data_IF_477766954514
#
_entry.id   IF_477766954514
#
_cell.length_a   1.000
_cell.length_b   1.000
_cell.length_c   1.000
_cell.angle_alpha   90.00
_cell.angle_beta   90.00
_cell.angle_gamma   90.00
#
_symmetry.space_group_name_H-M   'P 1'
#
loop_
_entity.id
_entity.type
_entity.pdbx_description
1 polymer ?
#
# COMPACT_ATOMS: atom_id res chain seq x y z
N UNK A 1 51.70 47.21 12.70
CA UNK A 1 51.15 48.10 11.04
C UNK A 1 52.45 47.57 9.95
N UNK A 2 53.52 47.51 9.69
CA UNK A 2 54.49 47.88 8.51
C UNK A 2 54.17 46.02 8.02
N UNK A 3 54.48 45.45 8.83
CA UNK A 3 54.06 43.81 8.62
C UNK A 3 52.75 43.59 7.72
N UNK A 4 51.91 43.96 8.64
CA UNK A 4 50.44 43.77 7.60
C UNK A 4 50.23 44.62 6.44
N UNK A 5 50.54 45.68 6.35
CA UNK A 5 50.85 46.10 5.12
C UNK A 5 51.72 45.25 3.84
N UNK A 6 52.97 44.16 4.18
CA UNK A 6 53.23 43.75 3.27
C UNK A 6 52.66 42.72 3.26
N UNK A 7 51.78 42.22 4.01
CA UNK A 7 50.58 40.88 3.76
C UNK A 7 49.64 41.25 2.58
N UNK A 8 49.05 42.58 3.02
CA UNK A 8 47.95 42.79 2.50
C UNK A 8 48.36 43.24 0.86
N UNK A 9 49.82 43.68 0.57
CA UNK A 9 50.12 44.15 -0.68
C UNK A 9 50.55 43.16 -1.60
N UNK A 10 50.93 41.65 -0.64
CA UNK A 10 50.83 40.48 -1.90
C UNK A 10 49.66 39.82 -2.58
N UNK A 11 48.50 40.41 -1.92
CA UNK A 11 47.40 40.07 -2.91
C UNK A 11 46.75 41.09 -3.43
N UNK A 12 47.31 42.21 -3.38
CA UNK A 12 46.22 43.66 -4.28
C UNK A 12 47.01 43.18 -5.66
N UNK A 13 45.67 43.51 -6.54
CA UNK A 13 45.62 43.18 -7.85
C UNK A 13 46.58 43.86 -8.25
N UNK A 14 47.22 43.60 -9.37
CA UNK A 14 48.22 44.17 -10.35
C UNK A 14 49.52 43.74 -9.09
N UNK A 15 50.17 42.55 -8.92
CA UNK A 15 51.05 41.74 -8.65
C UNK A 15 50.84 40.56 -9.50
N UNK A 16 52.09 40.36 -10.63
CA UNK A 16 51.95 39.21 -11.32
C UNK A 16 52.07 37.91 -10.59
N UNK A 17 51.95 37.18 -9.59
CA UNK A 17 51.78 36.42 -8.47
C UNK A 17 50.31 35.42 -8.75
N UNK A 18 50.87 33.98 -8.64
CA UNK A 18 49.92 33.24 -8.93
C UNK A 18 48.78 33.23 -7.83
N UNK A 19 47.63 33.19 -8.23
CA UNK A 19 46.64 33.55 -7.08
C UNK A 19 46.15 34.78 -6.34
N UNK A 20 47.01 36.20 -6.98
CA UNK A 20 46.08 37.13 -6.46
C UNK A 20 44.87 37.61 -7.52
N UNK A 21 44.21 37.80 -6.88
CA UNK A 21 42.76 38.21 -7.68
C UNK A 21 42.79 39.10 -7.99
N UNK A 22 42.17 39.60 -9.49
CA UNK A 22 42.32 40.59 -10.45
C UNK A 22 41.36 41.85 -10.46
N UNK A 23 40.75 41.62 -9.24
CA UNK A 23 39.78 42.64 -8.39
C UNK A 23 39.65 42.26 -6.97
N UNK A 24 39.09 43.19 -5.92
CA UNK A 24 39.19 43.15 -4.74
C UNK A 24 37.19 43.48 -4.89
N UNK A 25 36.50 42.85 -4.64
CA UNK A 25 35.61 43.11 -3.60
C UNK A 25 35.05 42.96 -2.41
N UNK A 26 34.20 44.25 -1.84
CA UNK A 26 34.20 44.48 -0.05
C UNK A 26 32.99 45.11 0.03
N UNK A 27 32.48 44.91 1.10
CA UNK A 27 30.85 45.56 1.85
C UNK A 27 31.19 47.13 2.13
N UNK A 28 30.38 47.60 1.99
CA UNK A 28 30.56 49.16 2.20
C UNK A 28 31.06 49.32 3.78
N UNK A 29 30.69 48.44 4.82
CA UNK A 29 31.19 48.05 5.68
C UNK A 29 32.75 48.28 6.14
N UNK A 30 33.40 47.49 5.21
CA UNK A 30 34.84 47.32 5.57
C UNK A 30 35.54 48.77 4.88
N UNK A 31 34.82 49.36 3.89
CA UNK A 31 35.66 50.29 3.05
C UNK A 31 35.34 51.44 4.46
N UNK A 32 34.46 51.84 5.11
CA UNK A 32 34.02 52.77 6.23
C UNK A 32 35.29 52.10 7.60
N UNK A 33 35.62 51.04 7.87
CA UNK A 33 35.90 51.00 8.83
C UNK A 33 37.60 50.72 8.56
N UNK A 34 37.81 50.98 6.93
CA UNK A 34 39.25 51.48 6.72
C UNK A 34 39.70 53.04 6.47
N UNK A 35 38.72 53.82 6.75
CA UNK A 35 38.35 54.57 6.52
C UNK A 35 38.83 55.31 7.85
N UNK A 36 38.47 54.76 8.56
CA UNK A 36 38.38 55.29 10.10
C UNK A 36 39.71 54.73 10.46
N UNK A 37 40.26 53.63 10.47
CA UNK A 37 41.42 53.06 10.46
C UNK A 37 42.55 53.89 10.42
N UNK A 38 42.29 54.96 8.69
CA UNK A 38 43.31 56.04 7.97
C UNK A 38 43.42 57.08 8.90
N UNK A 39 42.43 57.61 9.49
CA UNK A 39 41.98 58.24 10.62
C UNK A 39 42.82 58.39 11.68
N UNK A 40 42.66 57.57 12.30
CA UNK A 40 43.22 56.77 13.32
C UNK A 40 44.81 57.07 13.48
N UNK A 41 45.13 56.55 12.31
CA UNK A 41 46.92 56.56 11.77
C UNK A 41 46.85 58.13 11.61
N UNK A 42 46.24 58.82 10.75
CA UNK A 42 46.89 60.25 10.54
C UNK A 42 46.75 60.99 12.18
N UNK A 43 45.99 61.01 12.67
CA UNK A 43 46.43 61.52 14.34
C UNK A 43 47.06 60.73 15.31
N UNK A 44 47.66 59.67 15.21
CA UNK A 44 49.13 59.11 15.80
C UNK A 44 50.29 59.56 15.02
N UNK A 45 49.69 59.99 13.56
CA UNK A 45 51.44 60.19 13.19
C UNK A 45 51.24 61.86 13.26
N UNK A 46 50.66 62.53 13.30
CA UNK A 46 50.62 64.07 14.23
C UNK A 46 51.06 64.40 15.27
N UNK A 47 50.17 63.63 16.58
CA UNK A 47 51.08 63.34 17.28
C UNK A 47 52.46 63.57 17.67
N UNK A 48 53.14 62.02 17.31
CA UNK A 48 54.11 61.94 17.11
C UNK A 48 55.37 63.04 16.41
N UNK A 49 54.87 63.53 15.46
CA UNK A 49 55.56 64.83 14.15
C UNK A 49 55.40 65.72 15.29
N UNK A 50 54.34 66.50 16.44
CA UNK A 50 54.33 67.40 17.23
C UNK A 50 54.93 67.20 18.40
N UNK A 51 54.78 65.60 19.12
CA UNK A 51 55.92 65.56 20.01
C UNK A 51 57.26 65.68 19.72
N UNK A 52 57.61 65.23 18.69
CA UNK A 52 59.00 65.37 17.74
C UNK A 52 59.43 66.83 18.06
N UNK A 53 58.68 67.65 17.21
CA UNK A 53 58.94 69.09 16.74
C UNK A 53 59.42 69.90 18.50
N UNK A 54 57.86 69.66 18.92
CA UNK A 54 58.45 70.64 20.40
C UNK A 54 59.72 69.96 21.29
N UNK A 55 59.98 68.93 21.52
CA UNK A 55 61.23 68.07 21.90
C UNK A 55 61.71 68.70 21.22
N UNK A 56 62.38 68.87 19.91
CA UNK A 56 63.37 69.36 19.20
C UNK A 56 63.91 71.24 19.71
N UNK A 57 62.20 71.53 19.85
CA UNK A 57 62.19 72.70 20.35
C UNK A 57 62.88 73.16 21.37
N UNK A 58 63.06 71.93 22.10
CA UNK A 58 63.35 72.08 23.71
C UNK A 58 65.21 71.77 24.13
N UNK A 59 65.35 70.79 22.64
CA UNK A 59 66.78 70.83 22.91
C UNK A 59 68.21 71.67 22.96
N UNK A 60 67.99 72.91 22.18
CA UNK A 60 69.08 74.09 22.71
C UNK A 60 69.02 74.71 23.78
N UNK A 61 68.25 74.31 24.81
CA UNK A 61 68.65 74.60 26.09
C UNK A 61 69.04 73.51 27.15
N UNK A 62 69.13 72.61 26.97
CA UNK A 62 69.75 71.30 27.51
C UNK A 62 71.23 71.22 27.07
N UNK A 63 71.99 71.21 28.49
CA UNK A 63 73.46 70.88 28.24
C UNK A 63 74.00 69.26 27.33
N UNK A 64 75.35 69.45 26.96
CA UNK A 64 75.46 68.19 26.13
C UNK A 64 75.55 67.32 26.44
N UNK A 65 75.48 66.77 28.36
CA UNK A 65 75.06 65.80 28.80
C UNK A 65 73.75 65.45 29.66
N UNK A 66 72.56 66.85 29.32
CA UNK A 66 71.66 66.20 30.01
C UNK A 66 69.84 66.35 29.27
N UNK A 67 69.36 65.13 29.20
CA UNK A 67 68.40 64.51 28.46
C UNK A 67 67.55 65.39 28.99
N UNK A 68 66.00 65.21 28.16
CA UNK A 68 64.79 65.76 28.49
C UNK A 68 64.38 64.87 30.04
N UNK A 69 63.59 65.64 30.98
CA UNK A 69 63.10 65.02 31.84
C UNK A 69 61.58 64.31 31.94
N UNK A 70 61.64 63.26 32.39
CA UNK A 70 60.89 62.02 31.63
C UNK A 70 59.20 62.77 32.31
N UNK A 71 58.96 63.13 32.82
CA UNK A 71 58.01 64.07 33.20
C UNK A 71 57.49 65.33 32.30
N UNK A 72 58.55 65.81 31.99
CA UNK A 72 58.62 67.22 31.28
C UNK A 72 58.04 66.41 29.72
N UNK A 73 58.55 65.47 29.48
CA UNK A 73 58.08 64.67 27.99
C UNK A 73 56.65 64.09 28.09
N UNK A 74 56.67 63.41 29.03
CA UNK A 74 55.03 63.18 29.31
C UNK A 74 53.88 64.18 29.41
N UNK A 75 54.12 65.32 30.10
CA UNK A 75 53.19 66.36 30.04
C UNK A 75 53.24 67.31 28.43
N UNK A 76 54.52 67.31 27.95
CA UNK A 76 54.27 67.41 26.06
C UNK A 76 53.29 66.81 25.35
N UNK A 77 53.79 65.42 25.98
CA UNK A 77 52.84 63.94 25.06
C UNK A 77 51.07 64.59 25.12
N UNK A 78 50.49 64.55 26.46
CA UNK A 78 49.44 65.27 27.06
C UNK A 78 48.96 66.37 26.30
N UNK A 79 49.55 67.40 26.17
CA UNK A 79 48.84 68.98 25.77
C UNK A 79 49.27 68.63 24.17
N UNK A 80 50.12 67.71 23.76
CA UNK A 80 49.73 67.79 21.71
C UNK A 80 48.78 66.70 21.86
N UNK A 81 48.51 65.56 22.63
CA UNK A 81 47.37 64.65 22.25
C UNK A 81 46.28 65.62 22.51
N UNK A 82 45.88 66.24 23.25
CA UNK A 82 45.06 66.98 23.70
C UNK A 82 44.23 67.97 22.55
N UNK A 83 45.41 68.83 21.91
CA UNK A 83 45.92 69.57 20.59
C UNK A 83 45.54 68.97 19.56
N UNK A 84 46.01 67.72 18.99
CA UNK A 84 45.43 66.58 17.73
C UNK A 84 44.27 65.93 18.12
N UNK A 85 43.90 65.62 19.09
CA UNK A 85 42.40 64.57 19.42
C UNK A 85 41.04 65.77 19.28
N UNK A 86 41.43 66.97 20.00
CA UNK A 86 40.35 67.93 20.26
C UNK A 86 39.58 67.49 21.76
N UNK A 87 40.26 66.94 22.72
CA UNK A 87 39.73 66.92 23.58
C UNK A 87 40.16 67.18 24.79
N UNK A 88 39.60 68.11 25.74
CA UNK A 88 40.37 68.59 27.11
C UNK A 88 39.83 67.56 28.09
N UNK A 89 40.68 66.99 29.26
CA UNK A 89 40.40 66.60 30.59
C UNK A 89 40.47 64.62 30.16
N UNK A 90 40.74 64.32 29.08
CA UNK A 90 40.70 63.00 28.99
C UNK A 90 42.39 62.68 28.96
N UNK A 91 42.97 61.39 29.44
CA UNK A 91 43.60 60.57 29.49
C UNK A 91 44.31 60.08 28.40
N UNK A 92 45.26 61.88 28.55
CA UNK A 92 45.76 61.37 26.79
C UNK A 92 46.53 60.29 25.96
N UNK A 93 47.42 60.13 26.88
CA UNK A 93 48.28 58.80 26.44
C UNK A 93 47.25 57.14 26.54
N UNK A 94 46.29 57.30 27.40
CA UNK A 94 45.30 56.45 26.92
C UNK A 94 44.50 56.24 25.38
N UNK A 95 44.46 57.91 25.04
CA UNK A 95 43.75 58.17 23.60
C UNK A 95 44.66 57.47 22.81
N UNK A 96 45.78 57.66 23.00
CA UNK A 96 46.91 57.27 21.89
C UNK A 96 47.23 55.88 21.70
N UNK A 97 47.15 55.02 22.85
CA UNK A 97 47.25 53.38 23.25
C UNK A 97 46.05 53.27 22.13
N UNK A 98 44.82 53.35 22.56
CA UNK A 98 43.81 53.29 21.98
C UNK A 98 43.33 53.38 20.58
N UNK A 99 44.00 54.21 20.07
CA UNK A 99 43.82 54.67 18.65
C UNK A 99 44.89 53.50 17.69
N UNK A 100 46.19 53.55 18.75
CA UNK A 100 47.56 52.58 18.49
C UNK A 100 46.38 50.94 18.09
N UNK A 101 45.88 50.55 19.44
CA UNK A 101 45.39 49.28 19.39
C UNK A 101 44.15 49.03 18.20
N UNK A 102 43.65 50.50 17.83
CA UNK A 102 42.34 50.25 16.69
C UNK A 102 42.96 50.19 15.51
N UNK A 103 43.89 50.85 15.04
CA UNK A 103 44.64 50.77 13.73
C UNK A 103 45.42 48.89 13.71
N UNK A 104 45.76 49.01 14.91
CA UNK A 104 46.79 47.10 14.91
C UNK A 104 45.47 45.82 14.85
N UNK A 105 44.40 46.46 15.26
CA UNK A 105 43.32 45.07 15.19
C UNK A 105 42.73 45.08 14.14
N UNK A 106 42.22 46.24 13.47
CA UNK A 106 41.60 46.35 11.72
C UNK A 106 42.66 46.01 10.45
N UNK A 107 44.36 46.43 11.16
CA UNK A 107 44.90 46.12 10.11
C UNK A 107 45.04 44.63 9.74
N UNK A 108 45.14 43.96 11.65
CA UNK A 108 45.37 42.44 11.52
C UNK A 108 44.06 41.84 10.60
N UNK A 109 42.43 42.31 10.66
CA UNK A 109 41.57 41.75 10.28
C UNK A 109 42.13 41.64 8.70
N UNK A 110 41.78 43.38 8.41
CA UNK A 110 41.95 42.92 7.49
C UNK A 110 43.51 42.18 6.31
N UNK A 111 44.10 41.91 7.16
CA UNK A 111 46.01 40.80 6.61
C UNK A 111 44.95 39.55 6.30
N UNK A 112 44.68 39.35 7.20
CA UNK A 112 43.84 37.79 7.34
C UNK A 112 43.00 37.46 6.19
N UNK A 113 42.01 38.00 5.98
CA UNK A 113 40.69 38.52 4.99
C UNK A 113 41.12 38.42 4.01
N UNK A 114 42.21 39.03 3.54
CA UNK A 114 42.96 39.40 1.97
C UNK A 114 43.66 38.17 1.91
N UNK A 115 44.40 37.31 2.97
CA UNK A 115 45.11 36.38 3.02
C UNK A 115 44.15 34.90 2.97
N UNK A 116 43.30 34.79 3.34
CA UNK A 116 41.67 34.00 3.19
C UNK A 116 41.37 34.05 1.69
N UNK A 117 41.45 35.42 1.33
CA UNK A 117 40.46 35.17 0.02
C UNK A 117 39.27 35.49 -0.17
N UNK A 118 38.41 36.64 0.90
CA UNK A 118 37.33 36.79 1.27
C UNK A 118 36.94 37.84 0.46
N UNK A 119 37.91 38.82 0.04
CA UNK A 119 37.88 39.80 -1.07
C UNK A 119 37.69 39.83 -2.16
N UNK A 120 37.96 38.62 -2.58
CA UNK A 120 38.18 38.12 -4.08
C UNK A 120 37.23 38.35 -4.52
N UNK A 121 37.11 39.11 -5.94
CA UNK A 121 36.20 39.69 -7.05
C UNK A 121 35.98 38.11 -8.04
N UNK A 122 34.83 37.75 -7.85
CA UNK A 122 34.20 36.57 -8.42
C UNK A 122 34.12 36.85 -10.05
N UNK A 123 35.13 35.77 -10.84
CA UNK A 123 35.20 36.15 -12.39
C UNK A 123 33.82 36.05 -12.76
N UNK A 124 34.56 36.78 -13.84
CA UNK A 124 32.37 37.23 -14.69
C UNK A 124 32.41 35.94 -15.54
N UNK A 125 31.30 35.15 -14.88
CA UNK A 125 30.49 34.19 -15.57
C UNK A 125 30.95 34.17 -17.02
N UNK A 126 31.57 33.38 -17.58
CA UNK A 126 31.93 33.28 -19.27
C UNK A 126 30.71 32.36 -19.60
N UNK A 127 29.91 32.57 -20.53
CA UNK A 127 29.12 31.81 -20.77
C UNK A 127 29.62 30.35 -21.73
N UNK A 128 29.53 29.35 -20.57
CA UNK A 128 29.83 28.30 -20.94
C UNK A 128 29.51 27.86 -22.73
N UNK A 129 30.24 27.95 -23.73
CA UNK A 129 30.26 27.76 -25.01
C UNK A 129 28.70 26.47 -25.43
N UNK A 130 28.08 26.64 -26.38
CA UNK A 130 27.15 25.32 -26.86
C UNK A 130 27.77 24.74 -27.30
N UNK A 131 28.84 24.17 -27.75
CA UNK A 131 29.90 23.03 -28.30
C UNK A 131 29.96 22.36 -26.91
N UNK A 132 30.43 23.07 -25.67
CA UNK A 132 30.46 22.21 -24.57
C UNK A 132 29.46 21.66 -23.85
N UNK A 133 28.34 22.63 -23.68
CA UNK A 133 27.01 22.39 -23.27
C UNK A 133 26.68 20.64 -24.46
N UNK A 134 26.91 21.01 -25.53
CA UNK A 134 25.91 19.74 -26.08
C UNK A 134 27.34 18.41 -25.82
N UNK A 135 28.41 18.95 -25.87
CA UNK A 135 29.23 17.64 -25.82
C UNK A 135 28.87 16.95 -24.21
N UNK A 136 28.43 18.08 -23.26
CA UNK A 136 28.35 17.38 -21.93
C UNK A 136 27.16 16.73 -21.86
N UNK A 137 25.75 17.32 -22.78
CA UNK A 137 24.54 15.99 -23.01
C UNK A 137 24.82 14.88 -23.43
N UNK A 138 25.45 14.85 -24.45
CA UNK A 138 25.59 13.44 -25.32
C UNK A 138 26.74 12.85 -24.67
N UNK A 139 28.05 13.03 -23.54
CA UNK A 139 28.33 12.56 -22.04
C UNK A 139 27.41 11.91 -21.59
N UNK A 140 26.32 12.31 -20.87
CA UNK A 140 25.64 12.05 -19.51
C UNK A 140 24.85 10.74 -20.93
N UNK A 141 23.74 11.25 -21.60
CA UNK A 141 23.31 9.86 -22.43
C UNK A 141 23.77 8.75 -22.72
N UNK A 142 25.15 9.26 -22.97
CA UNK A 142 26.00 7.99 -23.38
C UNK A 142 26.20 7.05 -21.95
N UNK A 143 26.54 7.37 -21.00
CA UNK A 143 26.46 7.24 -19.64
C UNK A 143 25.01 6.44 -19.36
N UNK A 144 23.93 7.01 -19.21
CA UNK A 144 22.55 6.60 -19.04
C UNK A 144 22.43 5.25 -20.05
N UNK A 145 22.37 5.08 -21.23
CA UNK A 145 22.62 4.61 -22.05
C UNK A 145 23.24 3.37 -21.65
N UNK A 146 24.33 3.20 -21.18
CA UNK A 146 25.24 1.79 -21.03
C UNK A 146 24.56 1.45 -19.52
N UNK A 147 24.18 2.55 -18.54
CA UNK A 147 23.09 1.80 -17.45
C UNK A 147 22.22 0.93 -17.89
N UNK A 148 21.23 1.66 -18.84
CA UNK A 148 20.23 0.64 -19.04
C UNK A 148 20.61 -0.91 -19.83
N UNK A 149 21.74 -0.97 -20.60
CA UNK A 149 22.39 -2.12 -20.87
C UNK A 149 22.30 -3.25 -19.57
N UNK A 150 23.02 -2.65 -18.43
CA UNK A 150 23.68 -3.70 -17.18
C UNK A 150 21.76 -4.07 -17.25
N UNK A 151 20.80 -3.12 -16.85
CA UNK A 151 20.03 -3.74 -16.47
C UNK A 151 18.75 -4.56 -17.56
N UNK A 152 19.08 -4.22 -19.11
CA UNK A 152 18.54 -5.16 -19.64
C UNK A 152 19.45 -6.70 -20.10
N UNK A 153 20.44 -6.67 -19.72
CA UNK A 153 21.58 -8.07 -19.42
C UNK A 153 20.91 -9.24 -17.92
N UNK A 154 20.37 -8.09 -17.43
CA UNK A 154 19.74 -8.64 -15.77
C UNK A 154 18.33 -8.90 -15.86
N UNK A 155 17.59 -8.64 -16.92
CA UNK A 155 15.94 -9.00 -16.83
C UNK A 155 16.43 -10.10 -17.98
N UNK A 156 16.86 -10.11 -19.19
CA UNK A 156 17.53 -11.34 -19.44
C UNK A 156 17.85 -12.46 -18.79
N UNK A 157 18.59 -12.62 -17.93
CA UNK A 157 19.04 -13.60 -16.79
C UNK A 157 17.49 -13.90 -15.55
N UNK A 158 16.92 -13.09 -15.27
CA UNK A 158 15.43 -13.06 -14.50
C UNK A 158 14.83 -13.99 -15.72
N UNK A 159 14.48 -14.05 -17.71
CA UNK A 159 13.77 -14.51 -17.99
C UNK A 159 14.54 -15.68 -18.54
N UNK A 160 15.55 -16.44 -18.45
CA UNK A 160 16.10 -17.62 -18.41
C UNK A 160 15.53 -18.11 -17.12
N UNK A 161 15.75 -17.42 -15.82
CA UNK A 161 15.24 -18.55 -14.72
C UNK A 161 14.10 -18.51 -14.36
N UNK A 162 12.88 -17.79 -14.42
CA UNK A 162 11.61 -18.03 -14.82
C UNK A 162 11.41 -18.98 -16.06
N UNK A 163 11.68 -19.00 -17.53
CA UNK A 163 11.92 -20.07 -17.99
C UNK A 163 12.16 -21.49 -17.77
N UNK A 164 13.33 -21.54 -16.65
CA UNK A 164 13.59 -23.09 -16.29
C UNK A 164 12.67 -23.46 -15.15
N UNK A 165 11.85 -22.12 -14.24
CA UNK A 165 11.17 -22.31 -13.40
C UNK A 165 9.49 -22.75 -13.80
N UNK A 166 9.03 -22.49 -14.85
CA UNK A 166 7.86 -22.64 -15.73
C UNK A 166 8.00 -24.31 -16.91
N UNK A 167 9.45 -24.60 -16.99
CA UNK A 167 9.18 -25.84 -17.30
C UNK A 167 9.27 -27.11 -16.50
N UNK A 168 9.96 -26.74 -15.14
CA UNK A 168 9.82 -27.93 -13.71
C UNK A 168 7.96 -27.79 -13.49
N UNK A 169 7.51 -26.63 -13.17
CA UNK A 169 6.05 -26.23 -12.94
C UNK A 169 5.21 -27.40 -13.54
N UNK A 170 5.31 -27.20 -15.00
CA UNK A 170 4.47 -27.82 -16.46
C UNK A 170 5.25 -29.81 -15.76
N UNK A 171 6.08 -29.80 -15.65
CA UNK A 171 6.32 -31.23 -15.49
C UNK A 171 5.60 -31.56 -13.98
N UNK A 172 5.71 -30.56 -13.00
CA UNK A 172 5.20 -31.21 -11.86
C UNK A 172 3.68 -31.11 -12.19
N UNK A 173 3.15 -30.53 -12.69
CA UNK A 173 1.57 -30.41 -13.19
C UNK A 173 1.07 -31.68 -14.04
N UNK A 174 1.82 -31.78 -14.69
CA UNK A 174 1.72 -33.37 -15.78
C UNK A 174 1.86 -34.85 -14.60
N UNK A 175 2.87 -34.57 -14.00
CA UNK A 175 2.80 -35.73 -12.96
C UNK A 175 1.42 -35.75 -11.75
N UNK A 176 1.28 -34.40 -11.36
CA UNK A 176 -0.46 -34.18 -10.30
C UNK A 176 -1.20 -34.99 -11.72
N UNK A 177 -1.28 -34.61 -12.48
CA UNK A 177 -2.62 -34.82 -13.46
C UNK A 177 -2.66 -36.50 -13.77
N UNK A 178 -1.29 -37.42 -13.96
CA UNK A 178 -1.19 -38.47 -13.85
C UNK A 178 -1.74 -39.48 -12.97
N UNK A 179 -1.23 -38.43 -11.41
CA UNK A 179 -1.67 -39.28 -10.37
C UNK A 179 -3.21 -39.46 -9.87
N UNK A 180 -3.90 -37.67 -10.25
CA UNK A 180 -5.17 -37.39 -10.38
C UNK A 180 -5.98 -38.61 -11.62
N UNK A 181 -5.45 -38.95 -12.62
CA UNK A 181 -6.50 -40.13 -13.75
C UNK A 181 -6.09 -41.42 -13.17
N UNK A 182 -5.09 -41.65 -11.96
CA UNK A 182 -4.99 -42.75 -11.59
C UNK A 182 -6.32 -42.70 -10.16
N UNK A 183 -6.12 -41.86 -9.30
CA UNK A 183 -6.94 -41.94 -8.30
C UNK A 183 -8.53 -41.46 -9.10
N UNK A 184 -8.76 -41.44 -10.40
CA UNK A 184 -10.72 -41.49 -10.96
C UNK A 184 -10.69 -42.80 -11.45
N UNK A 185 -9.18 -43.42 -11.87
CA UNK A 185 -9.80 -44.75 -12.19
C UNK A 185 -10.21 -45.47 -11.18
N UNK A 186 -9.57 -45.52 -9.66
CA UNK A 186 -9.21 -46.33 -9.16
C UNK A 186 -10.93 -45.92 -8.03
N UNK A 187 -11.35 -44.62 -8.49
CA UNK A 187 -12.92 -44.50 -7.66
C UNK A 187 -13.84 -45.26 -8.81
N UNK A 188 -13.32 -45.31 -10.51
CA UNK A 188 -14.23 -45.81 -10.80
C UNK A 188 -14.40 -47.51 -10.43
N UNK A 189 -13.71 -48.05 -10.32
CA UNK A 189 -13.63 -49.81 -10.15
C UNK A 189 -13.84 -49.99 -9.09
N UNK A 190 -13.84 -49.12 -8.10
CA UNK A 190 -14.41 -49.29 -6.16
C UNK A 190 -15.98 -49.05 -6.09
N UNK A 191 -16.56 -47.83 -7.31
CA UNK A 191 -17.40 -47.76 -7.53
C UNK A 191 -18.21 -48.99 -7.54
N UNK A 192 -18.15 -49.42 -9.54
CA UNK A 192 -18.32 -50.77 -10.02
C UNK A 192 -18.49 -51.73 -9.33
N UNK A 193 -17.47 -52.12 -8.27
CA UNK A 193 -17.09 -53.15 -7.51
C UNK A 193 -18.06 -52.72 -6.01
N UNK A 194 -18.77 -51.48 -5.56
CA UNK A 194 -19.86 -51.15 -4.73
C UNK A 194 -21.12 -51.93 -5.45
N UNK A 195 -21.36 -51.65 -6.54
CA UNK A 195 -22.63 -51.65 -7.43
C UNK A 195 -22.82 -53.07 -7.81
N UNK A 196 -21.92 -53.63 -7.96
CA UNK A 196 -22.27 -55.29 -8.14
C UNK A 196 -22.41 -55.95 -6.99
N UNK A 197 -21.62 -55.30 -5.61
CA UNK A 197 -21.81 -56.27 -4.23
C UNK A 197 -23.67 -55.53 -3.75
N UNK A 198 -24.07 -54.39 -4.45
CA UNK A 198 -25.34 -54.40 -4.09
C UNK A 198 -26.37 -55.19 -4.62
N UNK A 199 -25.93 -55.27 -6.03
CA UNK A 199 -26.92 -55.88 -6.80
C UNK A 199 -26.31 -57.62 -6.50
N UNK A 200 -25.63 -58.08 -5.89
CA UNK A 200 -25.37 -59.45 -5.65
C UNK A 200 -26.40 -59.43 -4.27
N UNK A 201 -26.46 -58.84 -3.02
CA UNK A 201 -27.35 -58.23 -2.11
C UNK A 201 -28.61 -58.36 -2.56
N UNK A 202 -29.01 -57.59 -3.69
CA UNK A 202 -30.65 -57.35 -4.23
C UNK A 202 -30.88 -59.01 -4.31
N UNK A 203 -30.33 -59.84 -5.42
CA UNK A 203 -30.52 -61.03 -5.81
C UNK A 203 -30.96 -61.72 -4.72
N UNK A 204 -30.06 -62.02 -3.87
CA UNK A 204 -30.06 -62.53 -2.57
C UNK A 204 -31.40 -62.62 -1.81
N UNK A 205 -31.88 -61.15 -1.79
CA UNK A 205 -32.99 -60.94 -0.51
C UNK A 205 -34.16 -61.26 -1.76
N UNK A 206 -34.41 -60.97 -3.59
CA UNK A 206 -35.43 -61.38 -3.55
C UNK A 206 -35.34 -63.01 -3.64
N UNK A 207 -34.03 -63.90 -4.22
CA UNK A 207 -34.26 -65.15 -3.78
C UNK A 207 -35.28 -65.50 -2.03
N UNK A 208 -34.65 -64.85 -0.94
CA UNK A 208 -34.89 -65.44 -0.09
C UNK A 208 -36.13 -64.22 0.36
N UNK A 209 -36.70 -63.90 -0.39
CA UNK A 209 -38.40 -63.61 -0.24
C UNK A 209 -39.68 -64.47 -1.18
N UNK A 210 -38.97 -65.12 -2.26
CA UNK A 210 -39.86 -66.45 -3.14
C UNK A 210 -39.77 -67.26 -2.15
N UNK A 211 -38.50 -67.96 -1.67
CA UNK A 211 -38.20 -68.93 -0.65
C UNK A 211 -39.57 -68.48 0.53
N UNK A 212 -39.76 -67.32 1.19
CA UNK A 212 -40.59 -67.27 2.14
C UNK A 212 -42.05 -67.44 1.56
N UNK A 213 -42.38 -66.53 0.57
CA UNK A 213 -43.52 -67.00 0.05
C UNK A 213 -44.39 -68.45 -0.55
N UNK A 214 -42.98 -68.87 -0.56
CA UNK A 214 -43.77 -70.33 -1.12
C UNK A 214 -43.51 -71.32 0.19
N UNK A 215 -43.24 -71.08 1.11
CA UNK A 215 -43.10 -71.40 2.67
C UNK A 215 -44.48 -70.54 3.04
N UNK A 216 -45.08 -69.99 2.91
CA UNK A 216 -46.02 -69.25 3.35
C UNK A 216 -47.47 -69.86 3.00
N UNK A 217 -47.02 -70.29 1.25
CA UNK A 217 -48.21 -70.95 0.47
C UNK A 217 -48.44 -72.40 0.95
N UNK A 218 -47.13 -72.78 1.22
CA UNK A 218 -46.59 -74.63 1.44
C UNK A 218 -47.74 -74.62 2.85
N UNK A 219 -47.88 -73.25 3.64
CA UNK A 219 -48.20 -73.59 4.97
C UNK A 219 -49.75 -73.13 4.78
N UNK A 220 -49.93 -72.34 4.13
CA UNK A 220 -51.56 -72.21 3.84
C UNK A 220 -52.28 -73.41 3.21
N UNK A 221 -51.36 -74.34 2.61
CA UNK A 221 -52.16 -75.51 1.72
C UNK A 221 -52.00 -76.39 3.04
N UNK A 222 -51.60 -76.48 3.68
CA UNK A 222 -51.24 -77.52 4.68
C UNK A 222 -52.62 -77.04 5.81
N UNK A 223 -52.73 -76.04 6.11
CA UNK A 223 -53.46 -75.24 6.94
C UNK A 223 -55.24 -75.58 6.29
N UNK A 224 -55.35 -75.69 5.02
CA UNK A 224 -56.32 -75.95 4.61
C UNK A 224 -57.16 -77.40 4.97
N UNK A 225 -55.93 -77.81 4.02
CA UNK A 225 -55.90 -79.89 3.98
C UNK A 225 -55.93 -79.97 5.73
N UNK A 226 -55.75 -79.56 6.36
CA UNK A 226 -55.72 -79.97 8.08
C UNK A 226 -57.40 -79.42 8.21
N UNK A 227 -57.96 -78.32 8.34
CA UNK A 227 -59.37 -77.63 8.39
C UNK A 227 -60.56 -78.62 7.47
N UNK A 228 -60.05 -79.27 6.23
CA UNK A 228 -60.55 -80.39 5.49
C UNK A 228 -60.65 -81.42 6.63
N UNK A 229 -59.76 -82.13 6.59
CA UNK A 229 -59.61 -82.80 7.88
C UNK A 229 -60.57 -82.90 8.86
N UNK A 230 -60.50 -81.74 9.73
CA UNK A 230 -61.45 -81.06 10.39
C UNK A 230 -63.15 -81.81 10.13
N UNK A 231 -63.41 -80.91 9.04
CA UNK A 231 -64.56 -80.94 9.09
C UNK A 231 -65.17 -81.99 8.17
N UNK A 232 -64.43 -83.35 8.01
CA UNK A 232 -64.78 -84.49 7.68
C UNK A 232 -65.01 -85.23 8.95
N UNK A 233 -64.06 -85.45 10.08
CA UNK A 233 -64.01 -85.86 11.40
C UNK A 233 -64.92 -85.00 12.01
N UNK A 234 -66.10 -84.53 11.67
CA UNK A 234 -67.27 -83.45 12.30
C UNK A 234 -68.53 -84.14 11.80
N UNK A 235 -68.37 -84.41 9.91
CA UNK A 235 -69.03 -85.16 9.94
C UNK A 235 -69.20 -86.40 10.27
N UNK A 236 -68.00 -87.55 10.03
CA UNK A 236 -68.58 -88.78 10.73
C UNK A 236 -68.65 -88.99 12.26
N UNK A 237 -68.42 -87.59 12.56
CA UNK A 237 -68.64 -87.99 14.01
C UNK A 237 -70.12 -87.15 14.15
N UNK A 238 -70.81 -87.11 13.63
CA UNK A 238 -72.01 -86.32 13.08
C UNK A 238 -73.14 -87.44 12.51
N UNK A 239 -72.15 -88.39 11.68
CA UNK A 239 -73.22 -89.50 11.33
C UNK A 239 -73.06 -90.73 12.00
N UNK A 240 -72.04 -91.00 12.89
CA UNK A 240 -72.06 -91.92 13.89
C UNK A 240 -73.01 -91.63 14.81
N UNK A 241 -73.13 -90.34 15.46
CA UNK A 241 -74.34 -89.71 16.03
C UNK A 241 -75.82 -90.22 15.63
N UNK A 242 -75.76 -89.91 14.18
CA UNK A 242 -77.15 -90.36 14.00
C UNK A 242 -77.06 -91.90 13.72
N UNK A 243 -76.26 -92.52 13.68
CA UNK A 243 -76.45 -94.37 13.63
C UNK A 243 -76.85 -94.59 14.86
N UNK A 244 -76.27 -94.17 15.91
CA UNK A 244 -76.87 -94.37 17.37
C UNK A 244 -77.93 -94.28 17.93
N UNK A 245 -78.13 -92.87 17.51
CA UNK A 245 -80.01 -92.24 16.89
C UNK A 245 -80.56 -93.19 16.67
N UNK A 246 -80.65 -93.84 15.44
CA UNK A 246 -81.08 -94.76 14.85
C UNK A 246 -80.92 -96.71 15.21
N UNK A 247 -79.65 -96.75 15.68
CA UNK A 247 -79.78 -97.98 16.50
C UNK A 247 -80.76 -98.04 17.56
N UNK A 248 -80.43 -96.88 18.09
CA UNK A 248 -81.78 -96.56 19.60
C UNK A 248 -83.34 -96.83 18.97
N UNK A 249 -83.58 -97.17 17.91
CA UNK A 249 -84.98 -97.47 17.67
C UNK A 249 -85.69 -98.94 17.55
N UNK A 250 -84.58 -100.10 18.14
CA UNK A 250 -84.16 -101.55 17.68
C UNK A 250 -84.04 -102.36 19.57
N UNK A 251 -84.12 -101.75 20.89
CA UNK A 251 -84.93 -102.38 21.49
C UNK A 251 -85.33 -101.25 22.70
N UNK A 252 -86.32 -101.72 23.43
CA UNK A 252 -86.73 -100.57 24.34
C UNK A 252 -86.45 -101.20 25.87
N UNK A 253 -86.26 -99.43 26.91
CA UNK A 253 -86.18 -99.69 28.06
C UNK A 253 -84.85 -99.79 29.10
N UNK A 254 -84.27 -99.04 30.02
CA UNK A 254 -84.62 -97.95 30.72
C UNK A 254 -83.57 -97.83 31.56
N UNK A 255 -83.15 -96.63 32.03
CA UNK A 255 -83.35 -95.80 32.63
C UNK A 255 -82.78 -94.88 33.25
N UNK A 256 -83.42 -93.16 33.39
CA UNK A 256 -82.62 -92.44 34.51
C UNK A 256 -81.12 -92.07 34.65
N UNK A 257 -80.56 -90.37 34.29
CA UNK A 257 -81.21 -89.21 34.42
C UNK A 257 -80.04 -88.30 34.52
N UNK A 258 -80.24 -86.99 34.11
CA UNK A 258 -79.52 -85.89 33.70
C UNK A 258 -79.70 -85.19 35.18
N UNK A 259 -79.16 -84.04 35.05
CA UNK A 259 -78.08 -83.12 34.31
C UNK A 259 -76.85 -82.57 35.24
N UNK A 260 -76.27 -81.63 33.77
CA UNK A 260 -75.69 -80.23 34.73
C UNK A 260 -74.56 -79.76 33.27
N UNK A 261 -74.24 -79.20 32.77
CA UNK A 261 -74.21 -77.50 33.02
C UNK A 261 -72.87 -77.50 33.08
N UNK A 262 -71.70 -76.83 32.12
CA UNK A 262 -71.73 -75.53 31.45
C UNK A 262 -70.86 -74.70 31.97
N UNK A 263 -70.00 -74.25 30.87
CA UNK A 263 -69.36 -72.75 30.50
C UNK A 263 -68.18 -72.59 31.62
N UNK A 264 -67.39 -71.67 30.19
CA UNK A 264 -66.40 -70.78 30.39
C UNK A 264 -65.16 -71.30 30.99
N UNK A 265 -63.76 -70.83 30.06
CA UNK A 265 -63.01 -69.65 29.66
C UNK A 265 -62.22 -69.62 31.40
N UNK A 266 -60.62 -69.12 30.98
CA UNK A 266 -59.90 -67.79 31.75
C UNK A 266 -59.68 -67.58 32.64
N UNK A 267 -58.34 -68.05 32.97
CA UNK A 267 -57.18 -66.86 34.19
C UNK A 267 -57.24 -67.29 35.41
N UNK A 268 -56.16 -67.76 36.03
CA UNK A 268 -55.01 -66.71 36.73
C UNK A 268 -54.00 -67.91 37.39
N UNK A 269 -52.63 -66.87 37.51
CA UNK A 269 -51.67 -66.83 38.07
C UNK A 269 -50.69 -68.10 38.66
N UNK A 270 -49.45 -68.48 39.61
CA UNK A 270 -48.78 -66.70 39.67
C UNK A 270 -47.21 -67.22 39.76
N UNK A 271 -46.50 -66.28 38.62
CA UNK A 271 -45.12 -65.96 39.39
C UNK A 271 -43.94 -67.17 39.51
N UNK A 272 -42.80 -66.96 38.40
CA UNK A 272 -41.58 -67.22 38.95
C UNK A 272 -40.67 -67.71 37.63
N UNK A 273 -40.34 -66.49 37.32
CA UNK A 273 -38.67 -66.49 36.14
C UNK A 273 -38.87 -65.26 35.23
N UNK A 274 -38.21 -64.91 35.08
CA UNK A 274 -37.31 -64.17 33.75
C UNK A 274 -37.68 -63.72 32.72
N UNK A 275 -38.01 -63.07 32.33
CA UNK A 275 -38.39 -62.92 30.28
C UNK A 275 -37.22 -63.17 29.90
N UNK A 276 -36.88 -64.45 29.10
CA UNK A 276 -36.26 -64.27 27.77
C UNK A 276 -36.61 -62.95 26.43
N UNK A 277 -35.32 -62.22 25.83
CA UNK A 277 -35.30 -62.72 24.80
C UNK A 277 -36.15 -62.95 23.65
N UNK A 278 -37.23 -62.40 23.15
CA UNK A 278 -38.03 -62.66 21.74
C UNK A 278 -37.16 -61.33 20.94
N UNK A 279 -36.14 -61.41 20.21
CA UNK A 279 -35.78 -61.12 19.37
C UNK A 279 -36.56 -61.93 17.63
N UNK A 280 -37.95 -61.06 17.53
CA UNK A 280 -38.45 -61.24 16.21
C UNK A 280 -37.34 -60.11 15.86
N UNK A 281 -37.83 -60.38 13.63
CA UNK A 281 -37.29 -59.49 12.68
C UNK A 281 -38.49 -58.57 13.00
N UNK A 282 -38.41 -57.41 13.87
CA UNK A 282 -39.25 -55.97 13.38
C UNK A 282 -39.25 -55.59 11.90
N UNK A 283 -39.62 -56.63 10.93
CA UNK A 283 -39.89 -55.58 9.32
C UNK A 283 -40.03 -54.13 9.97
N UNK A 284 -38.71 -53.26 9.94
CA UNK A 284 -38.93 -51.86 9.77
C UNK A 284 -38.94 -51.51 8.25
N UNK A 285 -40.67 -51.32 7.91
CA UNK A 285 -40.72 -50.52 6.84
C UNK A 285 -40.29 -49.12 6.52
N UNK A 286 -38.81 -48.72 6.38
CA UNK A 286 -38.28 -47.73 5.72
C UNK A 286 -39.43 -47.02 5.36
N UNK A 287 -40.15 -45.59 6.30
CA UNK A 287 -41.27 -45.01 5.99
C UNK A 287 -40.62 -43.77 5.57
N UNK A 288 -40.82 -43.59 4.06
CA UNK A 288 -40.29 -42.85 3.29
C UNK A 288 -40.16 -41.34 4.05
N UNK A 289 -41.30 -41.07 5.13
CA UNK A 289 -41.02 -39.56 6.00
C UNK A 289 -40.56 -39.54 6.72
N UNK A 290 -40.13 -40.72 7.16
CA UNK A 290 -39.00 -40.80 8.41
C UNK A 290 -37.81 -40.99 8.39
N UNK A 291 -37.33 -41.22 6.54
CA UNK A 291 -35.81 -41.02 5.87
C UNK A 291 -36.21 -39.30 5.52
N UNK A 292 -37.16 -38.98 5.25
CA UNK A 292 -36.80 -37.22 4.89
C UNK A 292 -36.77 -36.42 6.84
N UNK A 293 -37.86 -36.89 7.16
CA UNK A 293 -37.19 -36.39 8.83
C UNK A 293 -36.09 -36.68 9.42
N UNK A 294 -35.20 -37.71 8.86
CA UNK A 294 -33.94 -37.78 9.50
C UNK A 294 -32.75 -37.04 8.69
N UNK A 295 -33.18 -37.01 7.40
CA UNK A 295 -32.54 -35.96 6.19
C UNK A 295 -32.45 -34.46 6.76
N UNK A 296 -34.01 -33.41 6.94
CA UNK A 296 -34.06 -32.81 7.47
C UNK A 296 -33.22 -32.29 8.76
N UNK A 297 -33.52 -33.08 9.73
CA UNK A 297 -32.86 -33.11 11.03
C UNK A 297 -31.41 -33.30 10.96
N UNK A 298 -30.45 -34.03 10.14
CA UNK A 298 -29.16 -33.86 9.61
C UNK A 298 -28.82 -32.50 9.13
N UNK A 299 -29.97 -31.67 8.00
CA UNK A 299 -29.32 -30.60 7.81
C UNK A 299 -29.61 -29.39 8.69
N UNK A 300 -30.59 -29.82 9.67
CA UNK A 300 -30.72 -28.66 11.26
C UNK A 300 -29.29 -28.92 11.89
N UNK A 301 -28.78 -30.39 12.36
CA UNK A 301 -28.01 -30.61 13.17
C UNK A 301 -26.25 -29.82 12.22
N UNK A 302 -26.82 -30.32 11.06
CA UNK A 302 -25.51 -29.25 10.24
C UNK A 302 -25.67 -27.72 10.33
N UNK A 303 -26.22 -26.84 10.48
CA UNK A 303 -26.73 -25.77 10.63
C UNK A 303 -26.19 -25.18 11.52
N UNK A 304 -26.70 -25.70 12.57
CA UNK A 304 -26.18 -25.57 13.83
C UNK A 304 -24.29 -25.95 14.30
N UNK A 305 -24.14 -27.07 13.62
CA UNK A 305 -22.67 -27.23 13.89
C UNK A 305 -22.04 -26.14 13.18
N UNK A 306 -22.20 -25.73 12.26
CA UNK A 306 -21.93 -24.65 11.50
C UNK A 306 -21.98 -23.03 12.09
N UNK A 307 -22.76 -22.90 12.83
CA UNK A 307 -23.05 -21.80 13.90
C UNK A 307 -22.30 -21.75 14.92
N UNK A 308 -21.97 -23.43 15.84
CA UNK A 308 -21.42 -23.39 16.54
C UNK A 308 -20.15 -22.82 16.67
N UNK A 309 -19.26 -23.60 15.01
CA UNK A 309 -18.07 -23.33 14.88
C UNK A 309 -18.06 -21.79 14.34
N UNK A 310 -18.97 -21.41 14.10
CA UNK A 310 -18.58 -19.60 13.90
C UNK A 310 -18.47 -19.07 14.77
N UNK A 311 -19.32 -19.07 15.80
CA UNK A 311 -19.35 -18.88 17.55
C UNK A 311 -17.65 -18.59 17.89
N UNK A 312 -17.31 -20.17 17.66
CA UNK A 312 -16.11 -20.50 18.72
C UNK A 312 -15.08 -19.71 18.20
N UNK A 313 -14.88 -19.80 16.67
CA UNK A 313 -14.43 -19.25 15.68
C UNK A 313 -14.27 -17.42 15.60
N UNK A 314 -15.35 -16.74 16.70
CA UNK A 314 -15.86 -15.74 16.28
C UNK A 314 -14.40 -14.95 17.30
N UNK A 315 -13.47 -15.04 18.19
CA UNK A 315 -12.70 -14.62 18.34
C UNK A 315 -11.48 -14.57 17.76
N UNK A 316 -10.83 -15.71 16.93
CA UNK A 316 -9.86 -15.31 15.60
C UNK A 316 -9.67 -14.84 14.83
N UNK A 317 -11.69 -15.10 14.22
CA UNK A 317 -12.02 -14.20 12.84
C UNK A 317 -11.69 -12.41 13.39
N UNK A 318 -12.60 -12.35 14.11
CA UNK A 318 -12.25 -10.79 15.06
C UNK A 318 -10.61 -10.37 15.18
N UNK A 319 -9.60 -11.48 15.45
CA UNK A 319 -8.45 -10.40 15.74
C UNK A 319 -8.01 -10.47 14.12
N UNK A 320 -7.91 -11.85 13.57
CA UNK A 320 -7.68 -11.45 11.96
C UNK A 320 -7.82 -10.69 11.25
N UNK A 321 -9.34 -10.27 11.72
CA UNK A 321 -9.83 -8.58 10.89
C UNK A 321 -9.48 -7.48 11.40
N UNK A 322 -8.92 -7.49 12.95
CA UNK A 322 -8.58 -6.80 12.85
C UNK A 322 -7.05 -6.08 12.44
N UNK A 323 -6.59 -6.70 11.61
CA UNK A 323 -5.21 -6.72 11.10
C UNK A 323 -5.02 -6.12 9.91
N UNK A 324 -4.83 -5.75 8.93
CA UNK A 324 -4.65 -4.34 8.22
C UNK A 324 -5.01 -5.24 6.56
N UNK A 325 -5.70 -5.09 5.68
CA UNK A 325 -6.34 -6.07 4.46
C UNK A 325 -4.77 -5.80 4.13
N UNK A 326 -4.16 -7.25 3.13
CA UNK A 326 -2.75 -7.17 2.30
C UNK A 326 -3.44 -7.26 1.31
N UNK A 327 -3.02 -6.30 0.53
CA UNK A 327 -3.36 -5.71 -1.13
C UNK A 327 -2.19 -5.97 -1.43
N UNK A 328 -1.45 -6.88 -2.00
CA UNK A 328 -0.40 -6.78 -2.79
C UNK A 328 -0.85 -5.96 -3.99
N UNK A 329 0.60 -4.62 -4.55
CA UNK A 329 0.21 -4.12 -5.65
C UNK A 329 0.51 -5.55 -6.89
N UNK A 330 -0.29 -5.49 -8.09
CA UNK A 330 -0.28 -6.07 -8.96
C UNK A 330 1.34 -5.74 -10.02
N UNK A 331 2.53 -6.46 -9.43
CA UNK A 331 3.99 -6.28 -9.78
C UNK A 331 3.72 -6.50 -11.40
N UNK A 332 3.94 -5.76 -12.30
CA UNK A 332 4.10 -5.74 -13.81
C UNK A 332 5.00 -6.72 -13.80
N UNK A 333 4.40 -8.07 -14.29
CA UNK A 333 5.62 -8.67 -15.23
C UNK A 333 6.17 -7.94 -16.04
N UNK A 334 7.81 -8.18 -15.84
CA UNK A 334 8.93 -7.52 -16.26
C UNK A 334 8.77 -7.88 -18.19
N UNK A 335 8.20 -8.98 -18.42
CA UNK A 335 7.86 -9.05 -19.88
C UNK A 335 7.04 -8.62 -20.95
N UNK A 336 6.51 -7.39 -20.72
CA UNK A 336 6.19 -6.90 -22.04
C UNK A 336 5.58 -5.68 -21.90
N UNK A 337 6.86 -5.08 -22.52
CA UNK A 337 6.61 -3.79 -23.15
C UNK A 337 6.37 -3.77 -24.67
N UNK A 338 4.51 -4.40 -24.13
CA UNK A 338 3.43 -3.97 -24.95
C UNK A 338 2.45 -2.85 -24.25
N UNK A 339 2.32 -1.72 -24.86
CA UNK A 339 0.86 -1.01 -24.13
C UNK A 339 -0.15 -1.69 -24.50
N UNK A 340 -0.21 -2.72 -23.45
CA UNK A 340 -1.51 -4.01 -22.87
C UNK A 340 -1.90 -2.81 -21.55
N UNK A 341 -2.91 -2.05 -21.87
CA UNK A 341 -3.74 -1.35 -20.75
C UNK A 341 -4.45 -2.33 -19.89
N UNK A 342 -4.17 -2.61 -18.42
CA UNK A 342 -5.18 -3.41 -17.33
C UNK A 342 -6.15 -4.01 -18.06
N UNK A 343 -6.18 -5.23 -18.15
CA UNK A 343 -7.24 -6.17 -18.09
C UNK A 343 -8.66 -5.53 -17.28
N UNK A 344 -9.90 -4.96 -18.56
CA UNK A 344 -11.11 -4.33 -17.80
C UNK A 344 -11.16 -3.01 -18.00
N UNK A 345 -10.29 -2.24 -18.48
CA UNK A 345 -10.33 -0.69 -19.09
C UNK A 345 -10.78 -0.67 -20.82
N UNK A 346 -11.73 0.46 -20.66
CA UNK A 346 -12.72 0.83 -21.72
C UNK A 346 -11.47 1.63 -22.65
N UNK A 347 -10.38 0.28 -23.20
CA UNK A 347 -9.34 0.72 -24.01
C UNK A 347 -9.80 1.82 -25.02
N UNK A 348 -10.83 1.99 -25.66
CA UNK A 348 -11.75 3.23 -26.81
C UNK A 348 -11.65 4.37 -26.07
N UNK A 349 -11.68 5.13 -24.71
CA UNK A 349 -11.26 5.84 -24.18
C UNK A 349 -9.93 6.47 -23.97
N UNK A 350 -9.09 5.78 -23.90
CA UNK A 350 -7.90 5.82 -23.92
C UNK A 350 -6.83 5.83 -25.17
N UNK A 351 -7.60 5.19 -26.05
CA UNK A 351 -6.81 5.50 -27.57
C UNK A 351 -7.13 7.04 -28.03
N UNK A 352 -8.99 7.45 -27.77
CA UNK A 352 -9.13 8.44 -28.30
C UNK A 352 -8.48 9.58 -27.34
N UNK A 353 -8.33 9.61 -26.37
CA UNK A 353 -7.75 10.78 -25.60
C UNK A 353 -6.06 10.97 -26.44
N UNK A 354 -5.09 9.30 -26.44
CA UNK A 354 -4.27 9.69 -27.18
C UNK A 354 -4.27 10.62 -28.56
N UNK A 355 -5.21 9.97 -29.23
CA UNK A 355 -5.66 11.01 -31.14
C UNK A 355 -5.91 12.07 -30.61
N UNK A 356 -6.78 12.24 -29.76
CA UNK A 356 -7.12 13.92 -29.53
C UNK A 356 -6.21 14.78 -28.99
N UNK A 357 -5.20 14.41 -27.79
CA UNK A 357 -3.78 15.05 -27.46
C UNK A 357 -2.79 15.15 -28.75
N UNK A 358 -2.65 13.94 -29.53
CA UNK A 358 -1.46 13.92 -30.66
C UNK A 358 -2.15 14.56 -31.55
N UNK A 359 -3.60 15.57 -32.09
CA UNK A 359 -3.66 16.05 -32.89
C UNK A 359 -4.06 17.52 -32.18
N UNK A 360 -4.35 17.85 -31.09
CA UNK A 360 -3.94 18.98 -30.25
C UNK A 360 -2.65 19.75 -30.26
N UNK A 361 -1.45 18.77 -30.41
CA UNK A 361 -0.33 18.65 -30.07
C UNK A 361 0.21 18.89 -31.87
N UNK A 362 -0.08 18.67 -32.51
CA UNK A 362 0.40 18.57 -34.02
C UNK A 362 -0.09 20.10 -33.98
N UNK A 363 -1.64 20.54 -33.92
CA UNK A 363 -1.99 21.78 -34.08
C UNK A 363 -1.23 22.96 -33.65
N UNK A 364 -1.35 22.41 -32.73
CA UNK A 364 -0.26 23.86 -31.41
C UNK A 364 1.24 24.03 -31.65
N UNK A 365 2.01 22.86 -32.96
CA UNK A 365 3.24 23.19 -33.55
C UNK A 365 3.06 23.72 -34.73
N UNK A 366 2.32 23.53 -35.96
CA UNK A 366 1.65 23.71 -36.76
C UNK A 366 1.32 25.17 -37.29
N UNK A 367 0.83 25.88 -36.36
CA UNK A 367 0.15 27.42 -36.82
C UNK A 367 0.94 28.04 -37.64
N UNK A 368 0.22 28.71 -38.31
CA UNK A 368 0.46 29.09 -39.67
C UNK A 368 -0.21 29.95 -39.77
N UNK A 369 0.22 31.91 -40.08
CA UNK A 369 -0.14 33.06 -40.46
C UNK A 369 -0.85 32.47 -41.88
N UNK A 370 -2.59 32.83 -42.04
CA UNK A 370 -3.28 32.61 -43.07
C UNK A 370 -2.70 34.14 -44.06
N UNK A 371 -2.62 33.34 -45.58
CA UNK A 371 -2.31 34.21 -46.56
C UNK A 371 -3.18 35.14 -47.14
N UNK A 372 -2.72 36.36 -47.55
CA UNK A 372 -3.65 37.64 -47.45
C UNK A 372 -3.18 38.04 -48.96
N UNK A 373 -1.48 37.07 -49.81
CA UNK A 373 -1.11 37.25 -51.21
C UNK A 373 -2.26 37.25 -52.11
N UNK A 374 -3.59 36.78 -51.83
CA UNK A 374 -4.51 36.12 -52.74
C UNK A 374 -4.01 35.00 -53.58
N UNK A 375 -3.01 34.02 -53.84
CA UNK A 375 -2.53 33.43 -54.59
C UNK A 375 -3.38 31.96 -53.99
N UNK A 376 -3.99 31.85 -53.23
CA UNK A 376 -4.46 30.76 -52.35
C UNK A 376 -6.01 30.96 -52.81
N UNK A 377 -6.25 29.98 -53.35
CA UNK A 377 -7.64 29.66 -54.00
C UNK A 377 -8.95 29.91 -52.86
N UNK A 378 -8.95 29.87 -51.60
CA UNK A 378 -9.71 30.06 -50.26
C UNK A 378 -9.23 31.21 -50.07
N UNK A 379 -10.71 32.12 -49.68
CA UNK A 379 -10.19 34.08 -49.24
C UNK A 379 -9.48 33.76 -47.36
N UNK A 380 -8.97 34.73 -47.54
CA UNK A 380 -8.32 34.76 -45.95
C UNK A 380 -9.37 34.86 -44.78
N UNK A 381 -10.34 35.47 -45.00
CA UNK A 381 -11.50 34.98 -43.98
C UNK A 381 -12.25 33.53 -43.34
N UNK A 382 -12.02 33.05 -44.80
CA UNK A 382 -12.73 31.54 -45.02
C UNK A 382 -11.79 30.55 -44.53
N UNK A 383 -10.29 30.96 -44.87
CA UNK A 383 -9.47 29.85 -44.38
C UNK A 383 -9.35 30.20 -42.62
N UNK A 384 -9.17 31.55 -42.15
CA UNK A 384 -9.62 31.43 -40.43
C UNK A 384 -10.76 31.08 -40.02
N UNK A 385 -11.41 31.42 -40.63
CA UNK A 385 -13.46 30.77 -40.13
C UNK A 385 -12.94 29.37 -39.74
N UNK A 386 -12.41 28.59 -41.11
CA UNK A 386 -11.72 26.94 -40.87
C UNK A 386 -11.12 27.05 -39.74
N UNK A 387 -10.15 26.95 -39.70
CA UNK A 387 -8.91 27.34 -38.67
C UNK A 387 -10.02 27.39 -37.06
N UNK A 388 -10.91 28.19 -36.86
CA UNK A 388 -12.09 28.72 -36.33
C UNK A 388 -12.83 27.40 -35.95
N UNK A 389 -13.40 27.51 -36.55
CA UNK A 389 -14.38 25.65 -36.35
C UNK A 389 -14.01 24.85 -36.63
N UNK A 390 -12.62 24.39 -36.61
CA UNK A 390 -12.10 23.15 -36.50
C UNK A 390 -11.59 23.04 -34.73
N UNK A 391 -10.88 24.30 -34.40
CA UNK A 391 -10.99 24.83 -32.87
C UNK A 391 -11.88 24.42 -32.06
N UNK A 392 -13.04 25.14 -32.50
CA UNK A 392 -14.44 24.92 -31.47
C UNK A 392 -14.62 23.36 -31.64
N UNK A 393 -14.83 22.41 -32.60
CA UNK A 393 -14.95 21.09 -33.00
C UNK A 393 -13.95 20.03 -32.17
N UNK A 394 -12.98 20.71 -31.77
CA UNK A 394 -11.90 19.57 -30.95
C UNK A 394 -12.03 19.96 -29.53
N UNK A 395 -12.28 21.37 -29.53
CA UNK A 395 -13.05 21.79 -27.84
C UNK A 395 -14.22 20.91 -27.28
N UNK A 396 -15.34 20.58 -28.69
CA UNK A 396 -16.73 19.99 -28.22
C UNK A 396 -16.15 18.54 -27.99
N UNK A 397 -15.09 17.79 -28.84
CA UNK A 397 -15.27 16.28 -28.67
C UNK A 397 -14.56 15.80 -27.45
N UNK A 398 -13.06 17.17 -26.96
CA UNK A 398 -12.45 16.88 -25.97
C UNK A 398 -13.98 17.03 -24.12
N UNK A 399 -14.41 18.16 -24.48
CA UNK A 399 -15.25 18.33 -23.32
C UNK A 399 -16.46 17.22 -22.99
N UNK A 400 -16.72 16.07 -24.57
CA UNK A 400 -17.74 14.80 -24.37
C UNK A 400 -16.75 13.93 -23.99
N UNK A 401 -15.65 13.98 -24.04
CA UNK A 401 -14.79 13.04 -23.88
C UNK A 401 -14.14 13.27 -22.62
N UNK A 402 -13.73 14.67 -21.95
CA UNK A 402 -13.66 14.43 -20.46
C UNK A 402 -15.33 14.29 -19.39
N UNK A 403 -16.01 14.38 -20.08
CA UNK A 403 -17.29 13.41 -19.74
C UNK A 403 -17.45 12.25 -19.38
N UNK A 404 -16.93 11.76 -20.72
CA UNK A 404 -16.81 9.87 -20.72
C UNK A 404 -15.77 9.17 -19.63
N UNK A 405 -14.38 9.74 -19.43
CA UNK A 405 -13.31 9.52 -18.96
C UNK A 405 -14.41 9.86 -17.23
N UNK A 406 -14.76 11.19 -16.95
CA UNK A 406 -14.97 11.02 -15.69
C UNK A 406 -16.41 10.30 -14.97
N UNK A 407 -17.05 9.85 -15.43
CA UNK A 407 -17.89 8.71 -15.94
C UNK A 407 -17.26 7.35 -15.54
N UNK A 408 -16.51 7.35 -16.63
CA UNK A 408 -15.00 5.44 -16.44
C UNK A 408 -14.59 5.36 -15.01
N UNK A 409 -14.14 6.59 -14.72
CA UNK A 409 -13.28 6.67 -13.51
C UNK A 409 -14.13 6.82 -12.09
N UNK A 410 -15.45 7.05 -12.32
CA UNK A 410 -16.59 6.67 -11.04
C UNK A 410 -17.14 5.12 -11.32
N UNK A 411 -17.15 4.99 -12.26
CA UNK A 411 -17.80 3.03 -12.78
C UNK A 411 -17.07 2.27 -12.52
N UNK A 412 -15.31 3.13 -12.51
CA UNK A 412 -14.53 1.66 -12.20
C UNK A 412 -13.75 1.66 -10.44
N UNK A 413 -13.74 2.55 -9.73
CA UNK A 413 -13.87 2.55 -8.76
C UNK A 413 -14.63 2.22 -7.53
N UNK A 414 -14.20 1.23 -6.62
CA UNK A 414 -15.33 0.57 -6.03
C UNK A 414 -16.33 1.42 -4.74
N UNK A 415 -17.27 1.71 -5.03
CA UNK A 415 -17.90 2.80 -3.80
C UNK A 415 -17.75 4.75 -4.19
N UNK A 416 -17.35 4.60 -5.57
CA UNK A 416 -17.20 6.28 -5.96
C UNK A 416 -18.90 6.10 -6.76
N UNK A 417 -19.56 5.40 -6.89
CA UNK A 417 -20.60 5.52 -7.68
C UNK A 417 -21.98 5.64 -6.83
N UNK A 418 -22.53 6.87 -6.71
CA UNK A 418 -24.12 6.89 -5.94
C UNK A 418 -24.95 5.91 -6.82
N UNK A 419 -25.98 5.36 -6.03
CA UNK A 419 -26.80 4.41 -6.44
C UNK A 419 -28.13 5.58 -7.01
N UNK A 420 -28.17 4.84 -8.34
CA UNK A 420 -29.56 6.19 -9.18
C UNK A 420 -29.67 5.21 -10.49
N UNK A 421 -31.08 5.07 -11.00
CA UNK A 421 -31.59 4.40 -12.23
C UNK A 421 -31.00 4.38 -13.00
N UNK A 422 -30.92 6.39 -13.89
CA UNK A 422 -31.14 6.68 -14.60
C UNK A 422 -29.56 7.28 -15.09
N UNK A 423 -28.49 7.26 -14.48
CA UNK A 423 -27.16 7.64 -14.90
C UNK A 423 -26.09 7.51 -13.70
N UNK A 424 -25.10 7.96 -13.98
CA UNK A 424 -23.95 7.67 -12.93
C UNK A 424 -23.42 8.91 -12.47
N UNK A 425 -23.80 8.97 -11.22
CA UNK A 425 -23.07 9.71 -10.20
C UNK A 425 -21.98 9.46 -9.46
N UNK A 426 -21.13 10.62 -9.46
CA UNK A 426 -20.29 10.23 -7.92
C UNK A 426 -21.06 10.99 -7.15
N UNK A 427 -20.73 10.07 -5.84
CA UNK A 427 -20.52 10.57 -4.51
C UNK A 427 -20.04 11.62 -3.88
N UNK A 428 -20.55 12.33 -3.18
CA UNK A 428 -20.08 13.36 -2.75
C UNK A 428 -18.52 13.28 -2.10
N UNK A 429 -18.56 12.38 -0.90
CA UNK A 429 -16.94 12.06 -0.71
C UNK A 429 -15.78 11.86 -1.90
N UNK A 430 -16.44 10.94 -2.64
CA UNK A 430 -15.21 11.07 -3.33
C UNK A 430 -14.89 12.10 -4.42
N UNK A 431 -15.63 12.78 -4.66
CA UNK A 431 -14.89 14.33 -5.44
C UNK A 431 -14.10 14.89 -4.00
N UNK A 432 -14.46 15.06 -2.98
CA UNK A 432 -13.81 15.54 -1.83
C UNK A 432 -12.60 15.51 -2.27
N UNK A 433 -12.23 13.78 -1.84
CA UNK A 433 -11.42 12.71 -2.07
C UNK A 433 -10.44 12.90 -3.18
N UNK A 434 -10.83 13.59 -4.35
CA UNK A 434 -10.52 13.59 -5.54
C UNK A 434 -9.42 14.66 -5.45
N UNK A 435 -10.23 15.88 -4.69
CA UNK A 435 -9.83 17.45 -4.86
C UNK A 435 -8.65 17.47 -4.05
N UNK A 436 -8.79 16.80 -2.95
CA UNK A 436 -7.22 16.52 -1.76
C UNK A 436 -6.46 16.08 -2.24
N UNK A 437 -6.85 14.90 -3.49
CA UNK A 437 -5.73 13.99 -3.75
C UNK A 437 -4.96 15.32 -4.92
N UNK A 438 -5.47 16.22 -5.26
CA UNK A 438 -4.93 17.39 -6.37
C UNK A 438 -3.92 18.23 -5.36
N UNK A 439 -4.44 18.04 -4.31
CA UNK A 439 -3.31 19.26 -3.07
C UNK A 439 -2.60 18.48 -2.65
N UNK A 440 -2.74 16.95 -2.57
CA UNK A 440 -1.03 16.74 -1.66
C UNK A 440 -1.77 16.27 -0.54
N UNK A 441 -0.87 15.86 0.24
CA UNK A 441 -1.01 15.85 1.90
C UNK A 441 -1.19 17.03 2.57
N UNK A 442 -2.07 17.28 3.80
CA UNK A 442 -2.37 18.68 4.13
C UNK A 442 -1.19 18.38 5.57
N UNK A 443 -0.64 19.48 5.54
CA UNK A 443 0.42 19.90 6.61
C UNK A 443 -1.07 20.04 8.11
N UNK A 444 -0.20 19.33 9.25
CA UNK A 444 -1.04 19.57 10.38
C UNK A 444 -0.32 20.05 11.48
N UNK A 445 1.13 19.78 11.45
CA UNK A 445 1.90 20.34 12.47
C UNK A 445 2.95 20.10 12.09
N UNK A 446 4.09 20.71 13.88
CA UNK A 446 5.49 20.38 13.63
C UNK A 446 5.66 19.58 14.86
N UNK A 447 6.99 18.25 15.14
CA UNK A 447 6.85 18.09 16.69
C UNK A 447 8.43 18.52 16.30
N UNK A 448 9.10 19.34 17.60
CA UNK A 448 10.34 19.44 17.74
C UNK A 448 11.02 18.12 18.62
N UNK A 449 12.28 17.48 18.11
CA UNK A 449 12.88 16.51 19.14
C UNK A 449 14.27 17.42 19.59
N UNK A 450 14.77 17.49 20.50
CA UNK A 450 16.19 17.71 21.10
C UNK A 450 16.88 17.80 20.20
N UNK A 451 17.75 18.13 19.97
CA UNK A 451 19.24 17.97 19.22
C UNK A 451 20.81 18.54 19.70
N UNK A 452 21.60 17.87 18.96
CA UNK A 452 22.76 18.49 19.02
C UNK A 452 22.82 20.09 18.54
N UNK A 453 23.34 21.44 18.58
CA UNK A 453 23.60 22.60 17.68
C UNK A 453 24.14 22.24 16.46
N UNK A 454 23.92 22.44 15.37
CA UNK A 454 24.47 22.14 14.21
C UNK A 454 24.04 20.80 13.39
N UNK A 455 23.17 19.87 14.10
CA UNK A 455 23.00 18.44 13.64
C UNK A 455 20.82 18.34 13.08
N UNK A 456 20.69 19.98 13.10
CA UNK A 456 19.03 19.92 12.85
C UNK A 456 19.02 19.30 12.17
N UNK A 457 17.88 18.40 11.80
CA UNK A 457 17.19 17.90 10.68
C UNK A 457 15.40 18.04 10.23
N UNK A 458 14.85 18.42 9.12
CA UNK A 458 13.88 18.68 9.01
C UNK A 458 13.21 17.28 8.35
N UNK A 459 12.62 16.21 8.95
CA UNK A 459 11.64 15.38 7.94
C UNK A 459 10.07 15.58 7.76
N UNK A 460 9.99 15.49 6.47
CA UNK A 460 8.59 15.56 6.26
C UNK A 460 8.10 13.76 6.34
N UNK A 461 7.18 13.57 7.53
CA UNK A 461 6.49 12.26 7.88
C UNK A 461 5.02 12.68 7.40
N UNK A 462 4.45 11.51 6.76
CA UNK A 462 3.04 11.24 5.92
C UNK A 462 2.67 10.10 7.32
N UNK A 463 1.57 10.73 7.62
CA UNK A 463 0.92 9.60 9.14
C UNK A 463 -0.41 9.30 8.20
N UNK A 464 -0.82 8.87 8.67
CA UNK A 464 -2.70 8.08 8.53
C UNK A 464 -3.18 8.58 9.70
N UNK A 465 -4.48 8.77 9.67
CA UNK A 465 -5.08 9.33 11.13
C UNK A 465 -5.32 8.50 11.79
N UNK A 466 -5.13 7.04 11.68
CA UNK A 466 -5.06 6.22 13.06
C UNK A 466 -3.85 6.55 14.00
N UNK A 467 -2.54 6.67 12.90
CA UNK A 467 -1.29 6.95 13.21
C UNK A 467 -0.62 8.43 14.11
N UNK A 468 -1.25 9.33 13.27
CA UNK A 468 -1.30 10.56 14.12
C UNK A 468 -2.22 10.89 15.23
N UNK A 469 -3.42 10.07 15.48
CA UNK A 469 -3.79 9.83 17.13
C UNK A 469 -2.95 9.33 18.04
N UNK A 470 -2.29 8.06 18.21
CA UNK A 470 -1.04 6.87 18.04
C UNK A 470 -0.35 8.29 18.63
N UNK A 471 0.36 9.04 17.85
CA UNK A 471 1.56 9.55 18.06
C UNK A 471 1.04 11.13 19.02
N UNK A 472 -0.18 11.73 19.01
CA UNK A 472 -0.97 12.60 19.59
C UNK A 472 -0.88 11.89 21.29
N UNK A 473 -1.12 10.49 21.21
CA UNK A 473 -1.59 9.76 22.66
C UNK A 473 -0.58 9.54 23.60
N UNK A 474 0.45 9.61 22.59
CA UNK A 474 2.45 8.83 23.02
C UNK A 474 2.53 10.45 23.54
N UNK A 475 2.43 11.75 22.54
CA UNK A 475 3.17 12.75 23.29
C UNK A 475 2.79 13.53 24.28
N UNK A 476 0.71 12.85 24.95
CA UNK A 476 0.34 13.44 25.71
C UNK A 476 0.23 13.07 27.54
N UNK A 477 0.81 11.74 27.47
CA UNK A 477 2.07 11.05 28.47
C UNK A 477 3.12 11.43 28.81
#
# INVERSE_FOLDING_TARGET
>A
IRQFCKKIRRRMPGTDVAGVPAALSFEALVSETLTECRRQLTRVVAVLQEVAAAGAQMVPSLGEQEGLHALKLEDIVCKVVEQVYGSHGVDGPELLRQSCSSVIATMNKMATAMQEGEYDAEKPQRMTPPVEMRASTVRAEMTDAEGLGVKLEDRETVIKEVKRSLKIKGEELSEAHVRLSLLEKKLDTSTKDADERVEKIQTKLDESLAQLKKKEKEFEETMDALQADIDQLEAEKLELKQRIHNQSKMTIEGLRGPPASGIASVIQGSTGGLPPTMAGPTQVVDSPLLRQQVEVQRLGIKYLKNENNRLKAEKIRAQLASLPPLCPPKLPLASKESSTPPEGLNTGIYRRTDQLLATLLKLSSEVKVVDVSGKSTVSASAQLLEQTARLKSLSDALDKLKGEVAEHVVSYQPGAKASSDFATFPVSSFIKAKDEKQGGTVFVGRVAIPCVRGQEQVHRLVLSQQQLQQVHSLLMV
#
